data_IF_603531585504
#
_entry.id   IF_603531585504
#
_cell.length_a   1.000
_cell.length_b   1.000
_cell.length_c   1.000
_cell.angle_alpha   90.00
_cell.angle_beta   90.00
_cell.angle_gamma   90.00
#
_symmetry.space_group_name_H-M   'P 1'
#
loop_
_entity.id
_entity.type
_entity.pdbx_description
1 polymer ?
#
# COMPACT_ATOMS: atom_id res chain seq x y z
N UNK A 1 -10.42 -4.08 5.36
CA UNK A 1 -9.59 -4.45 4.67
C UNK A 1 -9.19 -4.49 3.47
N UNK A 2 -7.94 -3.81 2.95
CA UNK A 2 -7.27 -3.99 1.64
C UNK A 2 -6.21 -4.89 1.63
N UNK A 3 -6.29 -5.85 0.14
CA UNK A 3 -5.41 -6.46 0.03
C UNK A 3 -4.65 -6.23 -1.40
N UNK A 4 -3.12 -5.64 -1.23
CA UNK A 4 -1.84 -5.38 -1.95
C UNK A 4 -1.51 -6.89 -2.42
N UNK A 5 -1.61 -7.44 -3.80
CA UNK A 5 -0.80 -9.13 -4.19
C UNK A 5 0.57 -8.23 -4.63
N UNK A 6 1.48 -8.29 -4.82
CA UNK A 6 2.66 -8.64 -4.94
C UNK A 6 3.43 -9.00 -5.86
N UNK A 7 3.73 -9.53 -6.86
CA UNK A 7 5.19 -10.85 -7.39
C UNK A 7 6.04 -9.88 -7.45
N UNK A 8 7.26 -10.69 -6.32
CA UNK A 8 8.41 -11.14 -6.04
C UNK A 8 9.59 -10.69 -7.29
N UNK A 9 8.75 -11.37 -8.38
CA UNK A 9 10.17 -11.89 -9.31
C UNK A 9 10.99 -10.54 -9.74
N UNK A 10 12.11 -10.75 -9.80
CA UNK A 10 13.61 -9.86 -10.12
C UNK A 10 14.00 -9.10 -9.06
N UNK A 11 15.53 -9.05 -8.41
CA UNK A 11 16.18 -8.55 -7.31
C UNK A 11 15.86 -7.15 -7.40
N UNK A 12 15.46 -6.14 -7.88
CA UNK A 12 15.39 -4.64 -7.59
C UNK A 12 14.11 -4.32 -7.32
N UNK A 13 12.96 -5.35 -7.58
CA UNK A 13 11.40 -5.03 -7.17
C UNK A 13 10.70 -5.53 -5.98
N UNK A 14 12.16 -6.82 -5.52
CA UNK A 14 11.84 -7.50 -4.11
C UNK A 14 12.65 -6.51 -2.91
N UNK A 15 14.05 -5.70 -3.50
CA UNK A 15 14.61 -4.37 -2.50
C UNK A 15 13.22 -3.70 -2.64
N UNK A 16 12.98 -2.91 -3.26
CA UNK A 16 11.70 -2.01 -3.59
C UNK A 16 10.56 -2.52 -2.28
N UNK A 17 9.95 -3.11 -2.94
CA UNK A 17 8.67 -4.29 -2.01
C UNK A 17 9.13 -4.10 -0.66
N UNK A 18 10.30 -4.39 -0.35
CA UNK A 18 10.82 -4.88 1.26
C UNK A 18 10.99 -3.20 2.25
N UNK A 19 11.25 -2.27 1.27
CA UNK A 19 11.59 -1.15 1.36
C UNK A 19 10.50 -0.46 1.66
N UNK A 20 9.20 -0.39 1.07
CA UNK A 20 7.93 0.00 1.50
C UNK A 20 6.99 -0.69 1.75
N UNK A 21 7.44 -1.95 2.74
CA UNK A 21 6.96 -2.77 4.07
C UNK A 21 7.60 -2.38 5.21
N UNK A 22 8.54 -1.66 5.04
CA UNK A 22 9.40 -2.00 6.64
C UNK A 22 9.33 -0.26 6.69
N UNK A 23 9.13 0.63 5.88
CA UNK A 23 8.39 1.82 6.00
C UNK A 23 7.01 1.42 6.56
N UNK A 24 6.05 1.47 6.37
CA UNK A 24 4.77 0.98 6.53
C UNK A 24 4.89 0.09 7.85
N UNK A 25 5.58 -0.95 8.46
CA UNK A 25 5.50 -0.88 9.26
C UNK A 25 6.12 -0.86 10.95
N UNK A 26 7.35 0.01 10.34
CA UNK A 26 8.00 0.79 11.86
C UNK A 26 7.02 2.51 11.78
N UNK A 27 6.43 2.70 11.08
CA UNK A 27 6.12 3.92 11.14
C UNK A 27 4.32 4.30 11.04
N UNK A 28 3.76 4.31 12.33
CA UNK A 28 2.26 4.75 12.72
C UNK A 28 2.23 6.15 12.42
N UNK A 29 1.15 6.62 11.95
CA UNK A 29 0.66 7.94 12.17
C UNK A 29 -0.39 8.10 11.12
N UNK A 30 -1.12 8.91 11.49
CA UNK A 30 -2.96 9.40 11.04
C UNK A 30 -2.73 9.49 9.59
N UNK A 31 -1.62 9.87 8.97
CA UNK A 31 -1.89 10.16 7.47
C UNK A 31 -1.02 9.34 6.94
N UNK A 32 -0.13 7.91 7.33
CA UNK A 32 0.08 7.15 6.63
C UNK A 32 -1.04 5.71 6.99
N UNK A 33 -1.42 5.19 5.03
CA UNK A 33 -2.00 4.04 5.30
C UNK A 33 -1.60 2.80 6.27
N UNK A 34 -1.99 2.59 7.43
CA UNK A 34 -1.87 1.41 8.16
C UNK A 34 -1.76 0.57 8.02
N UNK A 35 -0.23 -0.33 8.02
CA UNK A 35 -0.14 -1.91 8.14
C UNK A 35 -0.78 -2.95 8.78
N UNK A 36 -1.18 -3.67 8.92
CA UNK A 36 -1.97 -4.71 9.27
C UNK A 36 -1.28 -5.73 9.70
N UNK A 37 -0.89 -6.45 8.46
CA UNK A 37 -0.11 -8.10 8.29
C UNK A 37 0.69 -8.52 7.03
N UNK A 38 1.52 -9.57 6.96
CA UNK A 38 2.06 -9.90 5.38
C UNK A 38 1.98 -11.10 5.57
N UNK A 39 2.01 -11.78 4.10
CA UNK A 39 2.16 -13.18 3.69
C UNK A 39 3.42 -13.27 3.00
N UNK A 40 3.79 -14.02 3.07
CA UNK A 40 5.03 -14.44 1.65
C UNK A 40 3.65 -16.33 1.44
N UNK A 41 3.17 -15.67 0.24
CA UNK A 41 2.76 -17.44 -0.12
C UNK A 41 3.23 -17.26 -2.20
N UNK A 42 3.83 -18.19 -2.24
CA UNK A 42 4.62 -19.06 -2.99
C UNK A 42 6.09 -17.94 -3.52
N UNK A 43 5.62 -17.01 -4.71
CA UNK A 43 6.52 -15.87 -4.78
C UNK A 43 5.87 -14.58 -5.22
N UNK A 44 4.70 -13.98 -4.30
CA UNK A 44 3.45 -12.94 -4.23
C UNK A 44 4.04 -12.59 -2.18
N UNK A 45 4.46 -11.23 -2.38
CA UNK A 45 3.84 -10.67 -1.04
C UNK A 45 2.31 -10.15 -0.59
N UNK A 46 1.73 -10.73 0.26
CA UNK A 46 0.34 -10.17 0.35
C UNK A 46 0.59 -9.16 1.50
N UNK A 47 0.01 -7.57 1.56
CA UNK A 47 0.12 -6.85 2.55
C UNK A 47 -1.62 -6.60 2.91
N UNK A 48 -1.78 -6.81 3.95
CA UNK A 48 -3.21 -6.84 4.55
C UNK A 48 -2.43 -5.18 5.53
N UNK A 49 -3.58 -4.27 4.93
CA UNK A 49 -3.62 -2.84 5.18
C UNK A 49 -4.97 -2.36 5.32
N UNK A 50 -4.89 -1.33 6.47
CA UNK A 50 -6.66 -0.84 6.26
C UNK A 50 -7.31 -0.36 4.68
N UNK A 51 -8.64 0.04 4.46
CA UNK A 51 -8.93 0.34 3.49
C UNK A 51 -9.42 1.60 3.66
N UNK A 52 -9.16 2.43 2.68
CA UNK A 52 -9.49 3.56 2.59
C UNK A 52 -10.78 3.55 1.47
N UNK A 53 -11.67 4.22 1.78
CA UNK A 53 -13.04 4.00 1.66
C UNK A 53 -13.53 4.74 0.68
N UNK A 54 -12.83 5.97 0.58
CA UNK A 54 -12.70 7.75 0.48
C UNK A 54 -12.15 7.58 -1.71
N UNK A 55 -11.59 5.95 -1.85
CA UNK A 55 -10.79 5.92 -3.10
C UNK A 55 -9.64 6.83 -3.32
N UNK A 56 -9.26 7.11 -4.15
CA UNK A 56 -7.70 8.14 -4.34
C UNK A 56 -8.27 9.32 -4.76
N UNK A 57 -6.95 10.27 -4.64
CA UNK A 57 -7.24 11.33 -4.88
C UNK A 57 -6.91 11.69 -6.71
N UNK A 58 -6.66 10.81 -7.27
CA UNK A 58 -6.80 11.02 -8.62
C UNK A 58 -7.97 11.27 -9.07
N UNK A 59 -9.15 9.97 -8.50
CA UNK A 59 -10.08 10.19 -8.83
C UNK A 59 -11.16 11.18 -8.25
N UNK A 60 -10.71 11.94 -7.35
CA UNK A 60 -11.21 12.98 -7.13
C UNK A 60 -10.81 14.03 -7.75
N UNK A 61 -10.29 14.12 -8.14
CA UNK A 61 -9.39 15.86 -9.15
C UNK A 61 -10.27 15.59 -10.50
N UNK A 62 -10.19 14.19 -11.01
CA UNK A 62 -10.79 13.87 -12.26
C UNK A 62 -12.95 14.02 -12.13
N UNK A 63 -13.46 13.90 -10.73
CA UNK A 63 -14.96 14.30 -11.00
C UNK A 63 -15.24 15.26 -10.32
N UNK A 64 -14.25 16.33 -9.70
CA UNK A 64 -14.72 17.32 -9.18
C UNK A 64 -14.24 18.55 -9.20
N UNK A 65 -14.65 19.93 -9.24
CA UNK A 65 -13.53 21.01 -8.58
C UNK A 65 -13.01 21.53 -7.29
N UNK A 66 -11.78 21.26 -7.05
CA UNK A 66 -11.93 21.60 -5.56
C UNK A 66 -11.68 22.94 -5.41
N UNK A 67 -12.37 23.61 -4.61
CA UNK A 67 -12.00 25.02 -4.34
C UNK A 67 -10.66 25.22 -3.44
N UNK A 68 -10.21 26.36 -3.37
CA UNK A 68 -9.50 27.09 -2.19
C UNK A 68 -9.87 27.04 -0.74
#
# INVERSE_FOLDING_TARGET
VALKKINLQGLRKKELTVNELMVMKMNRNPNLVNYLDSYLIDEQLWLVMEYMDGGTLSDVIHKTYLSE
#
